data_IF_669799037426
#
_entry.id   IF_669799037426
#
_cell.length_a   1.000
_cell.length_b   1.000
_cell.length_c   1.000
_cell.angle_alpha   90.00
_cell.angle_beta   90.00
_cell.angle_gamma   90.00
#
_symmetry.space_group_name_H-M   'P 1'
#
loop_
_entity.id
_entity.type
_entity.pdbx_description
1 polymer ?
#
# COMPACT_ATOMS: atom_id res chain seq x y z
N UNK A 1 2.96 23.07 6.65
CA UNK A 1 2.86 22.47 5.90
C UNK A 1 4.22 22.27 4.73
N UNK A 2 3.85 20.98 4.42
CA UNK A 2 4.52 20.22 3.59
C UNK A 2 4.41 20.99 2.21
N UNK A 3 4.86 21.50 1.63
CA UNK A 3 4.11 21.66 -0.22
C UNK A 3 4.83 19.99 -0.76
N UNK A 4 3.37 19.62 -1.02
CA UNK A 4 3.84 18.81 -1.76
C UNK A 4 3.89 18.86 -3.37
N UNK A 5 3.80 20.06 -3.92
CA UNK A 5 4.13 19.94 -5.26
C UNK A 5 5.91 20.09 -5.58
N UNK A 6 6.91 19.48 -4.71
CA UNK A 6 8.33 19.36 -4.88
C UNK A 6 8.33 17.61 -4.52
N UNK A 7 6.98 16.67 -4.18
CA UNK A 7 7.29 15.57 -4.35
C UNK A 7 7.42 14.76 -5.78
N UNK A 8 8.34 14.20 -6.08
CA UNK A 8 8.58 13.58 -7.30
C UNK A 8 8.05 11.95 -7.42
N UNK A 9 8.95 11.71 -6.26
CA UNK A 9 8.71 9.98 -6.14
C UNK A 9 8.59 9.52 -4.27
N UNK A 10 8.18 8.17 -4.60
CA UNK A 10 8.05 7.82 -2.84
C UNK A 10 9.15 7.62 -2.43
N UNK A 11 10.61 8.32 -2.41
CA UNK A 11 11.54 8.30 -1.73
C UNK A 11 11.33 9.93 -1.20
N UNK A 12 11.20 11.10 -1.81
CA UNK A 12 11.05 12.28 -1.20
C UNK A 12 10.07 11.68 -0.16
N UNK A 13 8.82 11.28 0.00
CA UNK A 13 8.00 11.31 0.80
C UNK A 13 8.75 10.32 2.64
N UNK A 14 9.81 9.14 2.15
CA UNK A 14 10.24 8.45 3.15
C UNK A 14 11.43 9.86 4.13
N UNK A 15 11.99 10.42 3.06
CA UNK A 15 12.93 11.87 3.71
C UNK A 15 12.13 12.81 4.70
N UNK A 16 10.63 12.69 4.26
CA UNK A 16 9.80 13.70 5.22
C UNK A 16 9.56 12.89 6.50
N UNK A 17 8.83 11.51 6.13
CA UNK A 17 8.40 10.92 7.32
C UNK A 17 9.68 11.16 8.54
N UNK A 18 11.05 10.60 7.52
CA UNK A 18 12.16 10.21 8.79
C UNK A 18 12.34 11.63 9.78
N UNK A 19 12.06 12.20 9.39
CA UNK A 19 11.50 13.96 10.36
C UNK A 19 10.46 13.92 11.07
N UNK A 20 9.40 13.64 10.47
CA UNK A 20 8.16 14.01 11.21
C UNK A 20 7.75 12.29 12.32
N UNK A 21 7.71 11.59 11.40
CA UNK A 21 7.32 10.33 12.44
C UNK A 21 8.53 10.11 13.81
N UNK A 22 8.03 9.75 14.71
CA UNK A 22 8.92 9.52 16.05
C UNK A 22 9.83 8.31 15.28
N UNK A 23 10.86 8.18 16.30
CA UNK A 23 12.18 7.41 15.91
C UNK A 23 11.64 6.06 15.70
N UNK A 24 11.17 5.61 16.80
CA UNK A 24 11.15 4.73 17.10
C UNK A 24 10.41 3.64 16.20
N UNK A 25 8.76 4.72 15.73
CA UNK A 25 7.92 3.58 14.92
C UNK A 25 9.12 4.25 13.51
N UNK A 26 9.36 4.60 12.96
CA UNK A 26 10.29 5.15 11.81
C UNK A 26 11.09 3.62 11.65
N UNK A 27 12.06 3.72 12.57
CA UNK A 27 12.83 2.39 13.02
C UNK A 27 12.40 1.38 12.63
N UNK A 28 11.16 1.23 12.73
CA UNK A 28 10.19 -0.11 12.75
C UNK A 28 9.93 -0.53 10.96
N UNK A 29 9.36 0.62 10.42
CA UNK A 29 8.96 0.57 9.49
C UNK A 29 10.13 0.34 8.17
N UNK A 30 11.03 1.11 8.42
CA UNK A 30 12.32 1.91 7.61
C UNK A 30 13.75 0.59 7.89
N UNK A 31 13.10 -1.06 8.03
CA UNK A 31 13.96 -2.01 8.41
C UNK A 31 13.51 -3.31 7.95
N UNK A 32 14.79 -3.90 7.91
CA UNK A 32 13.95 -5.48 7.51
C UNK A 32 15.03 -6.10 8.83
N UNK A 33 14.31 -7.40 8.44
CA UNK A 33 14.81 -8.26 9.87
C UNK A 33 16.17 -9.44 9.37
N UNK A 34 16.89 -9.62 10.52
CA UNK A 34 18.39 -9.95 10.31
C UNK A 34 19.28 -9.23 9.03
N UNK A 35 19.77 -9.79 7.98
CA UNK A 35 20.41 -9.20 6.89
C UNK A 35 19.87 -8.25 5.99
N UNK A 36 18.55 -7.93 6.07
CA UNK A 36 17.74 -7.16 5.80
C UNK A 36 17.87 -7.52 4.21
N UNK A 37 18.04 -8.67 3.59
CA UNK A 37 18.15 -9.04 2.45
C UNK A 37 16.83 -9.03 1.66
N UNK A 38 15.94 -9.11 1.70
CA UNK A 38 14.83 -9.16 1.61
C UNK A 38 14.14 -8.05 1.23
N UNK A 39 13.82 -7.02 2.59
CA UNK A 39 14.26 -5.68 2.74
C UNK A 39 14.78 -4.65 1.01
N UNK A 40 16.26 -5.23 1.14
CA UNK A 40 16.93 -4.57 -0.12
C UNK A 40 16.58 -4.84 -1.17
N UNK A 41 16.30 -6.28 -1.47
CA UNK A 41 16.03 -6.86 -2.68
C UNK A 41 14.66 -6.24 -3.16
N UNK A 42 13.33 -6.17 -2.18
CA UNK A 42 11.89 -5.40 -2.87
C UNK A 42 12.09 -4.25 -3.47
N UNK A 43 13.32 -3.33 -3.22
CA UNK A 43 13.51 -2.14 -4.42
C UNK A 43 14.59 -2.65 -5.43
N UNK A 44 15.95 -3.02 -5.02
CA UNK A 44 16.63 -2.92 -6.19
C UNK A 44 16.13 -4.23 -7.10
N UNK A 45 15.17 -4.92 -7.12
CA UNK A 45 14.83 -5.96 -8.21
C UNK A 45 13.96 -5.85 -8.96
N UNK A 46 13.23 -4.50 -8.59
CA UNK A 46 12.32 -3.67 -9.69
C UNK A 46 13.20 -2.60 -10.78
N UNK A 47 14.83 -2.39 -10.31
CA UNK A 47 15.39 -1.92 -11.05
C UNK A 47 16.18 -2.74 -12.11
N UNK A 48 15.81 -4.09 -12.15
CA UNK A 48 16.11 -5.00 -13.07
C UNK A 48 15.07 -4.75 -14.41
N UNK A 49 14.02 -4.38 -14.01
CA UNK A 49 12.81 -4.38 -15.01
C UNK A 49 13.00 -3.17 -15.78
N UNK A 50 12.99 -3.00 -17.33
CA UNK A 50 13.76 -1.84 -17.97
C UNK A 50 12.11 -1.87 -18.95
N UNK A 51 11.64 -0.86 -19.05
CA UNK A 51 10.49 -0.37 -20.02
C UNK A 51 11.41 -0.34 -21.40
N UNK A 52 10.43 -0.80 -22.25
CA UNK A 52 10.98 -1.03 -23.76
C UNK A 52 9.99 0.46 -24.41
N UNK A 53 10.88 1.37 -24.76
CA UNK A 53 9.86 2.72 -25.16
C UNK A 53 10.06 1.93 -26.60
N UNK A 54 8.77 2.10 -27.28
CA UNK A 54 7.90 2.60 -28.53
C UNK A 54 7.64 4.28 -28.98
N UNK A 55 8.03 4.42 -30.58
CA UNK A 55 8.16 5.42 -30.75
C UNK A 55 7.17 5.46 -32.02
N UNK A 56 6.78 6.26 -32.47
CA UNK A 56 5.46 6.52 -33.35
C UNK A 56 4.33 5.43 -33.16
N UNK A 57 3.69 5.41 -31.86
CA UNK A 57 2.59 4.54 -32.06
C UNK A 57 1.27 5.26 -31.56
N UNK A 58 0.29 5.21 -32.24
CA UNK A 58 -1.33 5.59 -31.96
C UNK A 58 -1.67 5.39 -30.28
N UNK A 59 -1.54 6.40 -29.97
CA UNK A 59 -1.81 6.50 -28.02
C UNK A 59 -3.18 6.44 -27.35
N UNK A 60 -3.71 7.35 -28.71
CA UNK A 60 -5.57 6.93 -28.40
C UNK A 60 -6.24 6.17 -28.16
N UNK A 61 -7.39 6.50 -27.46
CA UNK A 61 -7.92 5.15 -26.38
C UNK A 61 -7.27 4.33 -25.42
N UNK A 62 -6.15 4.75 -25.02
CA UNK A 62 -5.76 3.81 -24.20
C UNK A 62 -5.99 4.65 -22.80
N UNK A 63 -6.73 3.02 -21.97
CA UNK A 63 -7.64 3.40 -20.76
C UNK A 63 -6.30 2.63 -19.47
N UNK A 64 -6.10 2.61 -18.60
CA UNK A 64 -5.79 2.06 -17.34
C UNK A 64 -6.74 1.36 -16.72
N UNK A 65 -8.23 1.69 -16.66
CA UNK A 65 -9.24 1.19 -16.42
C UNK A 65 -9.33 -0.30 -16.51
N UNK A 66 -9.42 -1.44 -14.98
CA UNK A 66 -9.46 -2.88 -15.21
C UNK A 66 -10.89 -3.01 -14.25
N UNK A 67 -10.81 -3.85 -14.12
CA UNK A 67 -11.56 -4.66 -12.99
C UNK A 67 -11.13 -5.20 -11.84
N UNK A 68 -10.80 -5.06 -10.70
CA UNK A 68 -10.16 -6.12 -9.82
C UNK A 68 -11.06 -6.51 -8.58
N UNK A 69 -10.96 -7.82 -8.32
CA UNK A 69 -12.54 -8.78 -7.69
C UNK A 69 -13.77 -8.25 -8.02
N UNK A 70 -13.78 -8.11 -9.08
CA UNK A 70 -15.35 -8.01 -9.48
C UNK A 70 -15.95 -6.53 -9.49
N UNK A 71 -15.18 -5.50 -9.15
CA UNK A 71 -15.15 -4.11 -8.86
C UNK A 71 -14.66 -3.06 -9.89
N UNK A 72 -15.38 -2.21 -11.16
CA UNK A 72 -14.35 -1.26 -11.58
C UNK A 72 -13.68 -0.73 -11.54
N UNK A 73 -12.21 -0.68 -11.52
CA UNK A 73 -11.06 0.46 -10.96
C UNK A 73 -10.41 1.63 -12.02
N UNK A 74 -9.91 2.40 -11.66
CA UNK A 74 -9.14 3.15 -12.27
C UNK A 74 -7.94 2.99 -12.89
N UNK A 75 -7.29 2.11 -12.09
CA UNK A 75 -6.30 1.23 -12.70
C UNK A 75 -5.98 -0.17 -11.91
N UNK A 76 -5.80 -1.02 -12.34
CA UNK A 76 -5.30 -2.55 -12.02
C UNK A 76 -4.16 -2.59 -10.37
N UNK A 77 -4.47 -2.02 -9.77
CA UNK A 77 -3.71 -1.47 -8.71
C UNK A 77 -4.50 -1.40 -7.37
N UNK A 78 -4.03 -2.38 -6.05
CA UNK A 78 -5.03 -1.43 -4.65
C UNK A 78 -4.01 -1.52 -3.65
N UNK A 79 -4.53 -0.84 -2.79
CA UNK A 79 -3.61 -0.34 -1.68
C UNK A 79 -3.48 -1.71 -0.81
N UNK A 80 -2.11 -2.53 -0.99
CA UNK A 80 -1.50 -3.27 0.06
C UNK A 80 -2.26 -2.86 1.77
N UNK A 81 -2.55 -4.22 2.36
CA UNK A 81 -2.88 -3.91 4.01
C UNK A 81 -1.64 -3.90 4.81
N UNK A 82 -1.77 -2.57 5.41
CA UNK A 82 -0.64 -2.13 5.91
C UNK A 82 -1.05 -2.00 7.64
N UNK A 83 -0.49 -3.09 8.42
CA UNK A 83 -0.55 -2.75 10.01
C UNK A 83 0.03 -1.84 10.78
N UNK A 84 -0.74 -1.53 11.66
CA UNK A 84 -0.12 -0.29 12.50
C UNK A 84 0.36 1.20 11.88
N UNK A 85 -0.58 1.59 10.60
CA UNK A 85 -0.09 2.48 9.78
C UNK A 85 -0.65 3.87 10.94
N UNK A 86 -1.54 3.77 11.83
CA UNK A 86 -1.98 5.29 12.90
C UNK A 86 -0.64 5.20 13.94
N UNK A 87 0.34 4.33 14.03
CA UNK A 87 1.77 4.60 14.51
C UNK A 87 2.72 5.42 13.85
N UNK A 88 2.16 5.78 12.25
CA UNK A 88 3.09 6.52 12.01
C UNK A 88 2.49 7.98 11.19
N UNK A 89 1.27 7.91 10.98
CA UNK A 89 0.46 8.90 11.11
C UNK A 89 -1.02 9.07 11.81
N UNK A 90 -1.59 9.46 12.98
CA UNK A 90 -2.66 9.42 13.46
C UNK A 90 -4.09 9.48 11.94
N UNK A 91 -4.78 8.02 11.91
CA UNK A 91 -5.83 8.46 11.31
C UNK A 91 -5.60 8.01 9.83
N UNK A 92 -4.37 7.40 10.02
CA UNK A 92 -3.39 6.88 8.76
C UNK A 92 -3.81 5.46 8.12
N UNK A 93 -4.87 5.16 8.47
CA UNK A 93 -5.67 3.73 7.78
C UNK A 93 -6.95 4.69 6.73
N UNK A 94 -7.83 5.65 7.99
CA UNK A 94 -8.85 6.71 6.92
C UNK A 94 -8.32 7.32 6.35
N UNK A 95 -6.76 7.74 6.59
CA UNK A 95 -6.42 9.11 5.06
C UNK A 95 -6.57 8.26 3.88
N UNK A 96 -5.93 6.84 4.31
CA UNK A 96 -5.56 5.72 3.10
C UNK A 96 -6.51 5.78 2.23
N UNK A 97 -7.44 4.92 3.11
CA UNK A 97 -8.93 4.78 2.36
C UNK A 97 -9.89 5.91 1.99
N UNK A 98 -9.83 7.13 2.05
CA UNK A 98 -9.87 8.51 1.55
C UNK A 98 -9.48 8.61 0.16
N UNK A 99 -7.98 8.47 0.28
CA UNK A 99 -6.83 8.68 -0.80
C UNK A 99 -7.26 7.85 -1.66
N UNK A 100 -7.37 6.16 -1.36
CA UNK A 100 -7.80 5.00 -2.46
C UNK A 100 -9.10 5.40 -3.19
N UNK A 101 -10.40 5.70 -2.54
CA UNK A 101 -11.74 6.14 -2.93
C UNK A 101 -10.95 7.36 -3.63
N UNK A 102 -10.76 8.59 -3.37
CA UNK A 102 -10.52 9.71 -4.44
C UNK A 102 -10.21 9.33 -5.72
N UNK A 103 -8.85 8.44 -5.36
CA UNK A 103 -8.12 7.71 -7.14
C UNK A 103 -9.22 7.04 -7.65
N UNK A 104 -10.10 6.18 -7.39
CA UNK A 104 -10.55 4.69 -7.58
C UNK A 104 -10.09 3.44 -7.80
N UNK A 105 -8.95 3.48 -6.65
CA UNK A 105 -8.84 2.22 -6.23
C UNK A 105 -8.74 1.40 -4.97
N UNK A 106 -8.98 0.06 -4.88
CA UNK A 106 -9.27 -0.61 -4.39
C UNK A 106 -8.35 -0.45 -2.43
N UNK A 107 -8.90 -0.07 -1.25
CA UNK A 107 -7.76 -0.28 0.10
C UNK A 107 -8.13 -1.04 0.60
N UNK A 108 -7.50 -1.84 1.25
CA UNK A 108 -6.93 -3.27 1.79
C UNK A 108 -7.00 -2.78 3.72
N UNK A 109 -7.95 -3.39 4.09
CA UNK A 109 -7.47 -2.98 6.23
C UNK A 109 -6.73 -3.77 6.25
N UNK A 110 -5.67 -3.91 7.45
CA UNK A 110 -4.99 -4.54 8.07
C UNK A 110 -5.79 -5.36 9.03
N UNK A 111 -5.60 -6.62 9.62
CA UNK A 111 -5.56 -7.19 10.48
C UNK A 111 -5.29 -6.28 11.74
N UNK A 112 -3.85 -5.65 11.62
CA UNK A 112 -3.11 -5.18 12.38
C UNK A 112 -3.53 -3.32 12.93
N UNK A 113 -4.32 -2.86 12.20
CA UNK A 113 -4.48 -1.50 11.86
C UNK A 113 -5.03 -1.33 13.47
N UNK A 114 -4.74 0.10 13.57
CA UNK A 114 -5.12 0.77 14.92
C UNK A 114 -6.02 1.11 14.82
N UNK A 115 -6.77 2.05 13.74
CA UNK A 115 -8.20 2.35 13.94
C UNK A 115 -9.36 1.06 13.27
N UNK A 116 -10.20 0.88 14.01
CA UNK A 116 -11.44 -0.19 13.64
C UNK A 116 -11.85 -0.12 12.14
N UNK A 117 -12.61 -0.83 11.65
CA UNK A 117 -13.50 -1.20 10.73
C UNK A 117 -14.57 -0.30 10.55
N UNK A 118 -15.03 -0.28 11.48
CA UNK A 118 -16.29 1.00 11.65
C UNK A 118 -15.88 2.22 11.81
N UNK A 119 -14.64 2.38 12.27
CA UNK A 119 -13.95 3.73 11.97
C UNK A 119 -14.05 4.32 10.77
N UNK A 120 -13.10 3.33 10.05
CA UNK A 120 -12.55 3.42 8.46
C UNK A 120 -14.23 3.38 7.46
N UNK A 121 -14.67 2.39 7.79
CA UNK A 121 -15.94 2.53 7.12
C UNK A 121 -16.88 3.99 7.25
N UNK A 122 -17.41 4.43 8.70
CA UNK A 122 -17.61 5.62 8.92
C UNK A 122 -17.05 7.14 8.16
N UNK A 123 -15.57 7.12 8.67
CA UNK A 123 -14.97 8.18 7.97
C UNK A 123 -14.13 8.23 6.86
N UNK A 124 -14.15 6.70 6.29
CA UNK A 124 -13.28 7.36 4.84
C UNK A 124 -14.60 7.70 3.76
N UNK A 125 -15.68 7.28 4.24
CA UNK A 125 -16.94 8.02 3.41
C UNK A 125 -17.68 6.92 2.67
N UNK A 126 -19.11 6.94 2.36
CA UNK A 126 -19.51 5.98 1.31
C UNK A 126 -19.48 5.50 0.42
N UNK A 127 -19.38 4.27 -0.14
CA UNK A 127 -18.86 3.43 -0.51
C UNK A 127 -17.30 2.56 -0.72
N UNK A 128 -16.59 3.01 0.41
CA UNK A 128 -15.68 2.22 1.08
C UNK A 128 -15.96 1.10 1.40
N UNK A 129 -15.63 0.19 0.76
CA UNK A 129 -15.82 -1.21 1.55
C UNK A 129 -14.59 -1.67 1.94
N UNK A 130 -14.13 -1.74 3.45
CA UNK A 130 -12.35 -2.15 3.74
C UNK A 130 -12.73 -3.64 3.26
N UNK A 131 -11.87 -4.19 2.26
CA UNK A 131 -11.26 -5.53 2.58
C UNK A 131 -10.34 -6.15 3.41
N UNK A 132 -10.60 -6.91 4.22
CA UNK A 132 -9.80 -7.37 4.79
C UNK A 132 -9.62 -8.86 4.78
N UNK A 133 -8.20 -8.74 5.00
CA UNK A 133 -7.45 -9.25 5.09
C UNK A 133 -7.27 -10.06 6.18
N UNK A 134 -7.93 -11.52 6.06
CA UNK A 134 -7.61 -12.77 7.35
C UNK A 134 -6.82 -13.42 7.48
N UNK A 135 -5.95 -13.70 8.63
CA UNK A 135 -4.77 -14.20 8.70
C UNK A 135 -4.69 -15.34 7.97
N UNK A 136 -4.17 -16.53 7.08
CA UNK A 136 -4.36 -18.15 6.87
C UNK A 136 -4.14 -18.61 8.19
N UNK A 137 -5.13 -19.08 8.06
CA UNK A 137 -5.35 -20.55 9.63
C UNK A 137 -4.16 -21.15 8.85
N UNK A 138 -2.94 -21.82 9.85
CA UNK A 138 -2.44 -22.66 9.20
C UNK A 138 -2.17 -23.89 8.14
N UNK A 139 -3.63 -24.20 8.72
CA UNK A 139 -4.47 -25.08 7.82
C UNK A 139 -4.75 -25.44 6.77
N UNK A 140 -4.68 -23.88 5.98
CA UNK A 140 -5.10 -24.02 4.57
C UNK A 140 -3.75 -23.71 4.16
N UNK A 141 -2.63 -24.58 4.05
CA UNK A 141 -1.57 -24.15 3.36
C UNK A 141 -1.01 -25.94 3.57
N UNK A 142 -1.31 -26.72 2.07
CA UNK A 142 -1.18 -28.15 2.16
C UNK A 142 0.27 -28.07 2.00
N UNK A 143 1.14 -27.36 1.96
CA UNK A 143 2.22 -27.45 1.01
C UNK A 143 3.45 -26.86 2.16
N UNK A 144 3.10 -26.60 3.60
CA UNK A 144 3.52 -26.25 4.90
C UNK A 144 4.95 -27.14 4.92
N UNK A 145 5.98 -27.32 4.84
CA UNK A 145 7.26 -28.08 5.44
C UNK A 145 7.54 -28.07 7.01
N UNK A 146 6.57 -27.26 7.47
CA UNK A 146 6.83 -27.03 8.83
C UNK A 146 6.24 -27.43 9.65
N UNK A 147 4.82 -28.02 9.23
CA UNK A 147 3.55 -28.35 9.89
C UNK A 147 3.73 -30.43 10.29
N UNK A 148 5.15 -30.57 10.11
CA UNK A 148 5.88 -32.12 9.96
C UNK A 148 6.47 -32.42 11.56
#
# INVERSE_FOLDING_TARGET
MTDLSKITCIEDLRVIAKRRVPRMFYDYCDSGSYTQSTYRANEADFQSIKLRQRVAVNMTGRSRRSTLVGQPVAMPVAIAPTGLTGMQHADGEILAARAAKAFGIPFTLSTMSICSIEDVAQHAGPGVEPEIVAPREPQDCPDDPVAA
#
